data_IF_534469046039
#
_entry.id   IF_534469046039
#
_cell.length_a   1.000
_cell.length_b   1.000
_cell.length_c   1.000
_cell.angle_alpha   90.00
_cell.angle_beta   90.00
_cell.angle_gamma   90.00
#
_symmetry.space_group_name_H-M   'P 1'
#
loop_
_entity.id
_entity.type
_entity.pdbx_description
1 polymer ?
#
# COMPACT_ATOMS: atom_id res chain seq x y z
N UNK A 1 16.01 -2.26 -1.65
CA UNK A 1 15.60 -0.93 -1.99
C UNK A 1 13.89 -1.13 -0.92
N UNK A 2 13.13 -0.21 -0.64
CA UNK A 2 12.00 -0.02 0.40
C UNK A 2 11.09 0.48 -1.37
N UNK A 3 9.92 -0.05 -2.36
CA UNK A 3 9.44 1.07 -2.97
C UNK A 3 8.06 1.46 -2.20
N UNK A 4 7.45 2.86 -2.78
CA UNK A 4 6.61 3.29 -2.20
C UNK A 4 5.52 3.46 -3.32
N UNK A 5 4.29 3.84 -3.06
CA UNK A 5 3.38 4.45 -4.04
C UNK A 5 2.16 4.80 -3.36
N UNK A 6 1.46 5.54 -3.62
CA UNK A 6 0.12 6.08 -2.92
C UNK A 6 -1.19 5.55 -3.66
N UNK A 7 -2.34 4.98 -2.76
CA UNK A 7 -3.61 4.77 -2.90
C UNK A 7 -4.28 5.66 -2.21
N UNK A 8 -5.21 6.34 -3.63
CA UNK A 8 -6.68 6.97 -3.17
C UNK A 8 -7.67 6.38 -2.92
N UNK A 9 -7.84 6.09 -1.30
CA UNK A 9 -9.29 5.85 -1.06
C UNK A 9 -10.07 6.44 -0.53
N UNK A 10 -11.46 6.38 -0.34
CA UNK A 10 -12.54 7.07 0.25
C UNK A 10 -12.60 7.66 1.33
N UNK A 11 -11.28 7.16 2.15
CA UNK A 11 -11.20 7.43 3.86
C UNK A 11 -9.70 8.16 3.55
N UNK A 12 -9.06 8.95 2.55
CA UNK A 12 -7.68 9.38 2.27
C UNK A 12 -6.78 8.42 1.70
N UNK A 13 -5.58 9.38 1.43
CA UNK A 13 -4.55 8.68 0.93
C UNK A 13 -4.14 7.72 2.03
N UNK A 14 -3.16 6.48 1.21
CA UNK A 14 -3.07 5.21 1.84
C UNK A 14 -1.22 5.39 0.85
N UNK A 15 -0.42 5.29 1.55
CA UNK A 15 0.36 4.95 1.15
C UNK A 15 1.24 3.25 1.29
N UNK A 16 1.53 2.75 0.41
CA UNK A 16 1.91 1.56 0.25
C UNK A 16 3.12 1.37 0.32
N UNK A 17 3.82 0.22 0.73
CA UNK A 17 5.06 0.20 0.94
C UNK A 17 5.32 -1.64 0.63
N UNK A 18 6.60 -1.75 -0.57
CA UNK A 18 7.05 -3.42 -1.01
C UNK A 18 8.48 -3.30 -0.66
N UNK A 19 8.75 -4.65 -0.09
CA UNK A 19 9.97 -4.98 -0.25
C UNK A 19 10.07 -6.43 -0.81
N UNK A 20 11.37 -6.44 -2.02
CA UNK A 20 11.29 -7.64 -2.54
C UNK A 20 10.06 -8.55 -3.10
N UNK A 21 9.21 -7.90 -3.51
CA UNK A 21 8.31 -8.54 -4.31
C UNK A 21 7.17 -9.09 -3.03
N UNK A 22 7.36 -7.81 -2.14
CA UNK A 22 6.28 -8.44 -0.82
C UNK A 22 6.02 -7.02 -0.49
N UNK A 23 4.11 -6.74 -0.38
CA UNK A 23 3.97 -5.92 0.77
C UNK A 23 4.40 -5.94 2.16
N UNK A 24 4.82 -5.06 2.62
CA UNK A 24 5.58 -4.31 3.93
C UNK A 24 4.61 -3.63 4.79
N UNK A 25 4.03 -2.93 4.10
CA UNK A 25 3.07 -2.15 4.61
C UNK A 25 2.39 -1.37 4.28
N UNK A 26 1.36 -0.53 4.98
CA UNK A 26 0.10 0.52 4.69
C UNK A 26 0.10 1.16 5.50
N UNK A 27 -0.19 2.94 5.46
CA UNK A 27 -0.07 3.98 6.17
C UNK A 27 -1.20 4.99 5.53
N UNK A 28 -2.45 5.28 6.30
CA UNK A 28 -2.51 6.54 6.14
C UNK A 28 -2.35 7.25 6.33
N UNK A 29 -2.34 8.13 5.60
CA UNK A 29 -1.50 9.79 5.52
C UNK A 29 -2.18 10.58 6.76
N UNK A 30 -0.94 11.20 7.23
CA UNK A 30 -1.60 12.14 8.46
C UNK A 30 -2.07 11.52 9.67
N UNK A 31 -1.68 9.81 9.90
CA UNK A 31 -1.49 9.77 10.95
C UNK A 31 -0.64 9.92 12.13
N UNK A 32 -0.32 9.61 13.36
CA UNK A 32 -0.01 9.27 14.30
C UNK A 32 1.50 8.59 14.21
N UNK A 33 1.70 7.55 13.50
CA UNK A 33 2.92 6.56 12.91
C UNK A 33 3.04 6.35 11.94
N UNK A 34 2.52 7.52 10.88
CA UNK A 34 3.02 7.36 9.66
C UNK A 34 4.81 7.21 9.01
N UNK A 35 4.63 6.24 8.46
CA UNK A 35 6.08 5.98 8.58
C UNK A 35 7.11 5.66 9.33
N UNK A 36 5.93 5.61 10.81
CA UNK A 36 7.34 4.88 12.10
C UNK A 36 8.00 3.53 12.49
N UNK A 37 7.31 2.98 11.59
CA UNK A 37 8.17 1.26 11.51
C UNK A 37 9.03 1.00 9.92
N UNK A 38 8.98 1.97 9.63
CA UNK A 38 9.77 2.00 8.05
C UNK A 38 11.69 2.58 8.43
N UNK A 39 12.72 1.62 8.01
CA UNK A 39 13.46 1.83 8.35
C UNK A 39 14.31 1.40 6.57
N UNK A 40 15.01 2.47 6.22
CA UNK A 40 15.47 2.13 4.93
C UNK A 40 15.40 3.41 3.68
N UNK A 41 16.01 3.29 2.48
CA UNK A 41 15.71 4.34 1.88
C UNK A 41 14.10 3.91 1.03
N UNK A 42 13.24 4.93 0.77
CA UNK A 42 12.10 4.36 0.17
C UNK A 42 12.18 5.00 -1.20
N UNK A 43 11.80 4.74 -1.99
CA UNK A 43 11.77 5.23 -3.48
C UNK A 43 10.16 5.08 -3.88
N UNK A 44 9.43 6.06 -4.84
CA UNK A 44 8.53 5.80 -4.85
C UNK A 44 8.71 4.94 -6.41
N UNK A 45 7.80 4.21 -6.92
CA UNK A 45 7.70 3.53 -8.09
C UNK A 45 6.38 3.02 -7.89
N UNK A 46 5.82 3.51 -8.61
CA UNK A 46 4.12 3.09 -9.05
C UNK A 46 4.10 1.81 -9.70
N UNK A 47 4.89 1.57 -10.54
CA UNK A 47 4.51 -0.05 -11.95
C UNK A 47 4.83 -0.82 -11.27
N UNK A 48 4.94 -1.65 -9.80
CA UNK A 48 5.16 -2.96 -9.33
C UNK A 48 3.73 -4.12 -9.35
N UNK A 49 4.47 -4.95 -9.41
CA UNK A 49 2.90 -5.82 -9.97
C UNK A 49 2.01 -6.36 -8.44
N UNK A 50 2.51 -6.44 -7.27
CA UNK A 50 2.20 -6.10 -5.71
C UNK A 50 1.62 -5.00 -5.78
N UNK A 51 1.93 -3.57 -6.12
CA UNK A 51 0.91 -2.54 -5.87
C UNK A 51 -0.61 -2.40 -6.93
N UNK A 52 0.35 -2.89 -8.24
CA UNK A 52 -1.31 -3.41 -9.13
C UNK A 52 -2.25 -4.40 -8.35
N UNK A 53 -1.82 -5.48 -8.05
CA UNK A 53 -2.59 -6.75 -7.08
C UNK A 53 -3.41 -5.86 -5.77
N UNK A 54 -2.64 -5.29 -4.93
CA UNK A 54 -2.93 -4.18 -4.14
C UNK A 54 -3.90 -3.46 -3.96
N UNK A 55 -3.95 -2.13 -5.49
CA UNK A 55 -5.02 -1.66 -5.24
C UNK A 55 -6.18 -2.30 -5.97
N UNK A 56 -5.91 -3.11 -6.76
CA UNK A 56 -7.58 -3.90 -7.08
C UNK A 56 -7.86 -4.69 -5.79
N UNK A 57 -7.22 -5.50 -5.17
CA UNK A 57 -7.70 -5.65 -3.71
C UNK A 57 -8.47 -5.24 -2.85
N UNK A 58 -7.83 -3.10 -2.69
CA UNK A 58 -8.55 -2.27 -2.00
C UNK A 58 -9.62 -2.18 -3.03
N UNK A 59 -9.37 -1.09 -3.99
CA UNK A 59 -10.92 -1.19 -4.74
C UNK A 59 -12.17 -1.85 -4.69
N UNK A 60 -12.09 -3.67 -4.81
CA UNK A 60 -12.66 -4.26 -4.12
C UNK A 60 -13.38 -4.05 -2.80
N UNK A 61 -12.25 -3.93 -1.64
CA UNK A 61 -13.03 -3.44 0.20
C UNK A 61 -13.62 -2.48 -0.36
N UNK A 62 -12.75 -2.04 -0.66
CA UNK A 62 -13.72 0.38 -0.38
C UNK A 62 -15.08 0.13 -1.44
N UNK A 63 -15.32 -0.75 -2.60
CA UNK A 63 -16.46 -1.09 -2.80
C UNK A 63 -17.50 -2.65 -2.08
N UNK A 64 -17.62 -2.55 -0.81
CA UNK A 64 -17.81 -2.92 0.19
C UNK A 64 -18.08 -4.86 -0.40
N UNK A 65 -17.27 -5.25 -1.24
CA UNK A 65 -16.89 -6.59 -1.43
C UNK A 65 -15.81 -7.47 -0.29
N UNK A 66 -15.59 -8.67 -0.49
CA UNK A 66 -14.83 -9.47 1.00
C UNK A 66 -13.78 -9.99 0.14
N UNK A 67 -13.01 -9.41 -0.47
CA UNK A 67 -12.17 -9.90 -1.56
C UNK A 67 -11.22 -10.80 -0.82
N UNK A 68 -10.62 -12.32 -0.95
CA UNK A 68 -9.72 -13.04 -0.55
C UNK A 68 -8.43 -12.57 -0.94
N UNK A 69 -7.61 -12.08 0.38
CA UNK A 69 -6.23 -12.15 0.23
C UNK A 69 -5.45 -13.18 -0.76
N UNK A 70 -4.72 -12.54 -1.83
CA UNK A 70 -3.90 -13.92 -2.68
C UNK A 70 -2.87 -14.10 -1.94
N UNK A 71 -2.70 -15.20 -1.18
CA UNK A 71 -1.69 -15.73 -0.69
C UNK A 71 -0.57 -16.63 -1.33
#
# INVERSE_FOLDING_TARGET
MIYTTHYHSPIGNILLAEKDSTLIGLWMEGQKYFLGSVQGEMLEKNDTAIFEQTRKWLDRYFAGEKPQAVV
#
